data_IF_161560503277
#
_entry.id   IF_161560503277
#
_cell.length_a   1.000
_cell.length_b   1.000
_cell.length_c   1.000
_cell.angle_alpha   90.00
_cell.angle_beta   90.00
_cell.angle_gamma   90.00
#
_symmetry.space_group_name_H-M   'P 1'
#
loop_
_entity.id
_entity.type
_entity.pdbx_description
1 polymer ?
#
# COMPACT_ATOMS: atom_id res chain seq x y z
N UNK A 1 -20.45 -3.52 22.50
CA UNK A 1 -20.43 -4.05 21.88
C UNK A 1 -20.87 -2.81 20.92
N UNK A 2 -21.52 -1.64 20.79
CA UNK A 2 -21.89 -1.05 19.54
C UNK A 2 -20.59 -0.07 18.97
N UNK A 3 -19.91 0.49 20.51
CA UNK A 3 -18.78 1.11 20.12
C UNK A 3 -17.61 0.80 19.37
N UNK A 4 -17.29 -0.72 19.32
CA UNK A 4 -16.68 -1.29 18.53
C UNK A 4 -16.78 -1.97 16.92
N UNK A 5 -18.15 -2.29 16.86
CA UNK A 5 -18.89 -1.94 15.41
C UNK A 5 -18.66 -0.88 14.85
N UNK A 6 -18.83 0.11 15.90
CA UNK A 6 -18.71 1.55 14.68
C UNK A 6 -17.00 1.58 14.78
N UNK A 7 -15.91 1.41 15.56
CA UNK A 7 -14.82 1.64 14.91
C UNK A 7 -13.91 1.00 13.73
N UNK A 8 -14.44 -0.22 14.11
CA UNK A 8 -14.02 -0.98 12.57
C UNK A 8 -15.10 -0.91 11.67
N UNK A 9 -16.48 -0.17 11.38
CA UNK A 9 -17.06 0.10 10.47
C UNK A 9 -16.20 1.27 9.82
N UNK A 10 -15.89 2.44 11.09
CA UNK A 10 -15.37 3.32 10.24
C UNK A 10 -13.64 3.25 9.80
N UNK A 11 -13.14 2.07 10.14
CA UNK A 11 -11.64 1.95 9.64
C UNK A 11 -11.92 1.39 8.62
N UNK A 12 -12.83 0.40 7.76
CA UNK A 12 -13.17 -0.07 7.16
C UNK A 12 -14.01 0.24 6.07
N UNK A 13 -14.36 1.57 5.90
CA UNK A 13 -14.89 2.93 5.34
C UNK A 13 -13.62 3.74 5.21
N UNK A 14 -12.54 4.13 5.90
CA UNK A 14 -11.11 4.52 5.71
C UNK A 14 -10.48 3.63 4.46
N UNK A 15 -10.63 2.73 4.85
CA UNK A 15 -9.47 1.98 3.94
C UNK A 15 -10.20 1.94 2.50
N UNK A 16 -11.73 1.15 2.32
CA UNK A 16 -12.29 1.30 1.03
C UNK A 16 -12.39 2.44 0.44
N UNK A 17 -12.43 3.52 0.73
CA UNK A 17 -11.94 4.90 0.46
C UNK A 17 -10.95 5.37 0.22
N UNK A 18 -9.72 5.38 0.63
CA UNK A 18 -8.03 5.38 0.34
C UNK A 18 -8.12 4.47 -0.72
N UNK A 19 -8.23 3.08 -0.52
CA UNK A 19 -8.51 2.08 -1.68
C UNK A 19 -8.95 2.47 -2.90
N UNK A 20 -10.04 2.88 -3.23
CA UNK A 20 -10.70 3.87 -4.26
C UNK A 20 -10.15 4.61 -4.60
N UNK A 21 -9.55 5.40 -3.98
CA UNK A 21 -8.79 6.77 -4.58
C UNK A 21 -7.42 6.34 -5.52
N UNK A 22 -6.83 5.43 -4.42
CA UNK A 22 -5.90 4.99 -5.26
C UNK A 22 -5.62 4.28 -6.67
N UNK A 23 -6.97 3.49 -6.16
CA UNK A 23 -7.17 3.09 -7.92
C UNK A 23 -7.95 4.37 -8.94
N UNK A 24 -8.05 5.09 -8.50
CA UNK A 24 -8.75 6.57 -9.19
C UNK A 24 -7.23 7.04 -10.37
N UNK A 25 -6.36 7.27 -8.75
CA UNK A 25 -4.78 7.86 -9.11
C UNK A 25 -4.32 7.09 -9.79
N UNK A 26 -4.06 5.38 -10.04
CA UNK A 26 -3.68 4.66 -10.46
C UNK A 26 -4.04 4.77 -12.24
N UNK A 27 -5.55 5.03 -12.47
CA UNK A 27 -6.23 4.94 -13.49
C UNK A 27 -5.72 6.41 -14.04
N UNK A 28 -5.49 7.33 -13.50
CA UNK A 28 -4.75 8.76 -13.87
C UNK A 28 -3.72 8.70 -14.16
N UNK A 29 -2.61 7.74 -13.95
CA UNK A 29 -1.30 7.71 -14.35
C UNK A 29 -1.44 6.78 -15.29
N UNK A 30 -2.15 5.95 -15.48
CA UNK A 30 -2.34 5.05 -16.83
C UNK A 30 -2.47 6.45 -18.39
N UNK A 31 -3.13 6.97 -17.68
CA UNK A 31 -4.16 7.78 -18.88
C UNK A 31 -2.43 8.74 -19.53
N UNK A 32 -1.82 9.59 -18.38
CA UNK A 32 -1.03 10.41 -18.06
C UNK A 32 -0.18 9.74 -19.13
N UNK A 33 0.51 8.46 -18.90
CA UNK A 33 1.44 7.48 -19.37
C UNK A 33 1.25 7.39 -21.07
N UNK A 34 -0.30 6.93 -21.07
CA UNK A 34 -0.64 6.48 -22.35
C UNK A 34 -0.30 7.85 -23.49
N UNK A 35 -1.04 9.07 -22.95
CA UNK A 35 -1.04 10.49 -23.38
C UNK A 35 0.80 10.86 -23.77
N UNK A 36 1.69 10.62 -22.56
CA UNK A 36 3.17 10.97 -22.73
C UNK A 36 3.68 10.34 -24.12
N UNK A 37 3.58 8.76 -24.12
CA UNK A 37 4.23 8.03 -24.54
C UNK A 37 3.24 7.53 -26.34
N UNK A 38 2.10 7.56 -26.27
CA UNK A 38 1.08 7.13 -27.34
C UNK A 38 1.49 5.89 -27.23
N UNK A 39 1.58 5.06 -28.38
CA UNK A 39 1.61 4.01 -29.28
C UNK A 39 3.34 3.60 -28.80
N UNK A 40 4.02 4.03 -28.45
CA UNK A 40 5.49 3.84 -28.60
C UNK A 40 6.36 2.79 -27.78
N UNK A 41 6.97 2.08 -28.53
CA UNK A 41 7.67 1.24 -27.78
C UNK A 41 8.75 1.45 -26.60
N UNK A 42 8.64 2.67 -26.59
CA UNK A 42 9.60 3.76 -24.84
C UNK A 42 8.42 3.18 -24.30
N UNK A 43 7.26 2.63 -23.82
CA UNK A 43 6.52 2.21 -22.77
C UNK A 43 7.10 1.18 -22.27
N UNK A 44 7.53 0.26 -22.99
CA UNK A 44 7.93 -1.11 -22.48
C UNK A 44 9.19 -0.69 -21.66
N UNK A 45 10.13 -0.13 -22.16
CA UNK A 45 11.49 0.17 -21.55
C UNK A 45 11.22 0.88 -20.05
N UNK A 46 10.48 1.91 -20.09
CA UNK A 46 9.87 2.50 -19.14
C UNK A 46 9.90 1.53 -17.93
N UNK A 47 8.34 0.63 -18.53
CA UNK A 47 7.90 -0.15 -17.77
C UNK A 47 8.93 -1.72 -17.22
N UNK A 48 9.99 -2.14 -18.19
CA UNK A 48 11.15 -2.97 -17.83
C UNK A 48 12.06 -2.28 -16.51
N UNK A 49 12.22 -1.12 -16.57
CA UNK A 49 12.87 -0.49 -15.46
C UNK A 49 12.86 -0.49 -14.11
N UNK A 50 11.42 -0.01 -13.94
CA UNK A 50 10.61 -0.11 -12.83
C UNK A 50 10.25 -1.65 -12.28
N UNK A 51 10.42 -2.86 -13.23
CA UNK A 51 9.95 -4.36 -12.68
C UNK A 51 10.79 -4.50 -11.59
N UNK A 52 12.50 -4.62 -11.87
CA UNK A 52 13.30 -5.31 -11.08
C UNK A 52 13.03 -4.75 -8.90
N UNK A 53 13.22 -2.90 -9.06
CA UNK A 53 12.85 -2.78 -8.15
C UNK A 53 11.10 -2.76 -7.43
N UNK A 54 10.65 -2.96 -8.07
CA UNK A 54 8.69 -3.52 -7.63
C UNK A 54 9.08 -5.09 -7.09
N UNK A 55 9.84 -5.70 -8.08
CA UNK A 55 9.84 -7.30 -7.50
C UNK A 55 10.34 -7.58 -6.29
N UNK A 56 11.80 -6.41 -6.24
CA UNK A 56 12.20 -6.67 -4.55
C UNK A 56 11.55 -5.68 -3.52
N UNK A 57 10.97 -4.92 -3.48
CA UNK A 57 10.20 -4.49 -3.23
C UNK A 57 8.68 -5.09 -2.27
N UNK A 58 7.94 -6.03 -3.30
CA UNK A 58 7.09 -7.22 -2.99
C UNK A 58 7.29 -7.96 -2.76
N UNK A 59 8.62 -8.97 -2.95
CA UNK A 59 9.27 -9.36 -2.26
C UNK A 59 9.33 -9.65 -0.45
N UNK A 60 10.19 -7.84 -0.22
CA UNK A 60 10.63 -7.42 0.96
C UNK A 60 9.01 -7.44 1.69
N UNK A 61 7.99 -6.81 1.08
CA UNK A 61 7.00 -6.37 1.87
C UNK A 61 6.09 -7.93 2.07
N UNK A 62 5.99 -8.97 1.07
CA UNK A 62 5.26 -10.39 1.30
C UNK A 62 6.66 -11.24 2.40
N UNK A 63 7.44 -11.06 2.41
CA UNK A 63 7.88 -11.58 3.20
C UNK A 63 8.40 -11.44 4.63
N UNK A 64 9.48 -9.93 4.68
CA UNK A 64 9.84 -9.45 5.94
C UNK A 64 8.95 -8.97 6.68
N UNK A 65 8.66 -7.53 5.91
CA UNK A 65 7.45 -6.92 6.75
C UNK A 65 6.20 -7.84 7.17
N UNK A 66 5.41 -8.48 6.21
CA UNK A 66 4.26 -9.39 6.85
C UNK A 66 4.49 -10.27 7.49
N UNK A 67 5.52 -11.34 7.94
CA UNK A 67 5.92 -12.10 8.83
C UNK A 67 6.59 -11.60 10.27
N UNK A 68 7.38 -10.45 9.82
CA UNK A 68 8.61 -9.89 11.23
C UNK A 68 8.18 -8.53 11.65
N UNK A 69 7.89 -7.35 10.83
CA UNK A 69 7.82 -6.14 11.11
C UNK A 69 6.36 -6.24 11.72
N UNK A 70 5.25 -6.07 11.07
CA UNK A 70 4.03 -6.22 11.31
C UNK A 70 3.58 -6.69 12.93
N UNK A 71 3.58 -7.85 12.58
CA UNK A 71 3.76 -8.27 14.46
C UNK A 71 4.17 -8.18 15.24
N UNK A 72 5.64 -7.72 15.09
CA UNK A 72 6.28 -6.70 16.23
C UNK A 72 6.08 -5.53 16.63
N UNK A 73 5.59 -4.59 15.64
CA UNK A 73 5.38 -3.49 15.74
C UNK A 73 4.11 -3.27 16.73
N UNK A 74 2.62 -4.56 16.16
CA UNK A 74 1.47 -4.49 16.45
C UNK A 74 1.49 -5.02 18.08
N UNK A 75 2.43 -5.70 18.22
CA UNK A 75 3.04 -6.26 19.53
C UNK A 75 3.39 -5.00 20.35
N UNK A 76 4.09 -4.21 20.25
CA UNK A 76 4.50 -2.77 20.85
C UNK A 76 3.54 -1.71 20.58
N UNK A 77 2.58 -1.71 19.72
CA UNK A 77 1.29 -0.90 19.56
C UNK A 77 0.32 -1.35 20.81
N UNK A 78 0.15 -2.54 20.88
CA UNK A 78 -0.76 -3.26 21.51
C UNK A 78 -0.44 -3.05 23.38
N UNK A 79 0.50 -3.55 23.67
CA UNK A 79 1.29 -3.26 25.05
C UNK A 79 1.09 -1.53 25.43
N UNK A 80 1.24 -0.69 24.61
CA UNK A 80 0.76 0.47 24.76
C UNK A 80 1.50 1.30 25.73
N UNK A 81 2.61 1.37 25.98
CA UNK A 81 3.66 1.36 27.39
C UNK A 81 3.50 2.30 28.06
N UNK A 82 3.07 1.77 29.73
CA UNK A 82 3.06 2.69 30.94
C UNK A 82 4.51 2.11 31.46
N UNK A 83 5.34 2.36 30.77
CA UNK A 83 7.01 2.03 31.54
C UNK A 83 7.74 2.47 30.88
N UNK A 84 8.99 3.43 31.11
CA UNK A 84 9.43 4.70 31.87
C UNK A 84 10.24 5.50 31.33
N UNK A 85 10.64 6.41 31.46
CA UNK A 85 12.05 7.27 31.46
C UNK A 85 13.35 6.65 31.29
#
# INVERSE_FOLDING_TARGET
MSSERRRIASAATLILFAYGLSRVLGAVRELVIANTFGTNHNLDDYRVAFAVPDLLFNLLLAGAISSAFIPVLSEHLAKGEPQRA
#
